data_IF_770203231068
#
_entry.id   IF_770203231068
#
_cell.length_a   1.000
_cell.length_b   1.000
_cell.length_c   1.000
_cell.angle_alpha   90.00
_cell.angle_beta   90.00
_cell.angle_gamma   90.00
#
_symmetry.space_group_name_H-M   'P 1'
#
loop_
_entity.id
_entity.type
_entity.pdbx_description
1 polymer ?
#
# COMPACT_ATOMS: atom_id res chain seq x y z
N UNK A 1 -67.97 -2.11 55.77
CA UNK A 1 -66.67 -0.74 55.72
C UNK A 1 -66.23 -0.72 54.56
N UNK A 2 -66.57 0.32 54.21
CA UNK A 2 -67.02 1.36 53.03
C UNK A 2 -65.86 1.14 51.83
N UNK A 3 -66.36 0.65 50.64
CA UNK A 3 -65.79 0.58 49.32
C UNK A 3 -66.39 2.11 48.65
N UNK A 4 -65.27 2.66 47.94
CA UNK A 4 -65.26 3.90 47.41
C UNK A 4 -64.79 3.35 45.89
N UNK A 5 -66.17 3.32 45.06
CA UNK A 5 -64.88 3.03 43.90
C UNK A 5 -65.41 4.69 43.25
N UNK A 6 -63.75 5.27 42.62
CA UNK A 6 -63.83 6.19 41.76
C UNK A 6 -64.17 6.11 40.63
N UNK A 7 -65.05 6.86 39.45
CA UNK A 7 -65.12 6.77 38.30
C UNK A 7 -64.55 7.84 38.26
N UNK A 8 -63.58 7.58 36.88
CA UNK A 8 -62.58 8.73 36.50
C UNK A 8 -63.19 9.32 34.97
N UNK A 9 -64.24 9.51 34.90
CA UNK A 9 -64.71 10.03 33.22
C UNK A 9 -63.44 10.44 32.36
N UNK A 10 -63.23 9.61 31.25
CA UNK A 10 -62.38 10.66 30.01
C UNK A 10 -62.72 11.46 29.14
N UNK A 11 -62.55 12.59 29.50
CA UNK A 11 -63.10 13.61 28.20
C UNK A 11 -62.24 13.46 27.02
N UNK A 12 -63.00 12.69 26.33
CA UNK A 12 -62.13 13.29 24.74
C UNK A 12 -62.25 14.12 24.06
N UNK A 13 -61.44 15.19 23.85
CA UNK A 13 -60.79 16.55 23.15
C UNK A 13 -60.25 16.09 21.89
N UNK A 14 -61.33 15.71 21.09
CA UNK A 14 -60.92 15.83 19.58
C UNK A 14 -60.39 17.24 19.31
N UNK A 15 -59.02 17.31 19.30
CA UNK A 15 -58.76 18.67 18.76
C UNK A 15 -58.23 18.44 17.24
N UNK A 16 -59.47 19.43 16.24
CA UNK A 16 -59.19 19.16 14.95
C UNK A 16 -57.69 19.55 14.10
N UNK A 17 -56.63 19.09 14.25
CA UNK A 17 -55.14 19.96 13.27
C UNK A 17 -55.65 19.81 12.14
N UNK A 18 -56.09 21.07 11.64
CA UNK A 18 -56.12 21.46 10.66
C UNK A 18 -54.60 21.58 9.90
N UNK A 19 -54.25 20.39 8.92
CA UNK A 19 -53.22 20.14 7.99
C UNK A 19 -52.82 21.72 7.13
N UNK A 20 -52.18 22.37 7.74
CA UNK A 20 -51.57 23.47 6.91
C UNK A 20 -50.74 22.95 6.12
N UNK A 21 -50.93 22.59 4.99
CA UNK A 21 -49.84 22.32 3.65
C UNK A 21 -48.35 22.95 3.78
N UNK A 22 -47.90 23.10 4.50
CA UNK A 22 -46.32 24.31 4.57
C UNK A 22 -45.35 23.09 3.54
N UNK A 23 -45.58 23.00 2.34
CA UNK A 23 -44.48 22.73 1.31
C UNK A 23 -42.78 23.23 1.71
N UNK A 24 -42.44 23.09 3.02
CA UNK A 24 -41.27 23.27 3.67
C UNK A 24 -40.47 21.98 2.24
N UNK A 25 -39.81 22.56 1.17
CA UNK A 25 -38.74 21.88 0.22
C UNK A 25 -37.71 21.99 1.24
N UNK A 26 -37.69 21.06 2.46
CA UNK A 26 -36.51 19.98 2.66
C UNK A 26 -35.41 20.12 1.51
N UNK A 27 -34.41 21.32 0.87
CA UNK A 27 -33.30 20.99 0.35
C UNK A 27 -32.89 19.66 1.41
N UNK A 28 -32.52 18.41 1.17
CA UNK A 28 -32.31 17.27 1.50
C UNK A 28 -30.94 17.91 0.31
N UNK A 29 -29.78 18.66 1.63
CA UNK A 29 -28.73 18.99 1.06
C UNK A 29 -27.65 17.60 1.55
N UNK A 30 -27.63 17.00 0.68
CA UNK A 30 -26.78 15.33 0.35
C UNK A 30 -25.27 15.71 0.73
N UNK A 31 -25.48 16.18 1.73
CA UNK A 31 -24.07 15.79 2.15
C UNK A 31 -23.15 14.85 2.03
N UNK A 32 -23.55 14.43 0.76
CA UNK A 32 -22.29 13.46 0.13
C UNK A 32 -20.89 14.02 -0.18
N UNK A 33 -20.18 15.03 0.62
CA UNK A 33 -18.64 15.22 1.00
C UNK A 33 -18.79 13.86 1.48
N UNK A 34 -17.86 13.23 0.31
CA UNK A 34 -17.06 11.81 0.53
C UNK A 34 -16.10 12.18 1.73
N UNK A 35 -16.74 11.19 2.63
CA UNK A 35 -15.76 11.49 3.63
C UNK A 35 -14.48 10.44 2.97
N UNK A 36 -13.33 11.08 2.90
CA UNK A 36 -12.41 10.47 1.97
C UNK A 36 -12.12 9.37 2.90
N UNK A 37 -12.32 7.94 2.39
CA UNK A 37 -11.58 7.07 3.09
C UNK A 37 -10.08 7.16 3.24
N UNK A 38 -9.92 6.58 4.81
CA UNK A 38 -8.24 6.39 4.86
C UNK A 38 -7.41 5.45 3.78
N UNK A 39 -7.80 4.66 3.14
CA UNK A 39 -7.13 3.99 1.83
C UNK A 39 -8.18 3.53 1.12
N UNK A 40 -7.61 3.44 -0.18
CA UNK A 40 -8.69 2.89 -1.47
C UNK A 40 -7.20 2.50 -2.14
N UNK A 41 -8.24 1.53 -3.63
CA UNK A 41 -7.28 1.04 -4.13
C UNK A 41 -6.85 2.27 -5.40
N UNK A 42 -5.27 2.56 -6.11
CA UNK A 42 -4.74 3.43 -7.01
C UNK A 42 -4.84 2.50 -8.05
N UNK A 43 -4.42 3.50 -9.41
CA UNK A 43 -4.22 3.14 -10.36
C UNK A 43 -4.07 1.72 -10.92
N UNK A 44 -3.94 0.43 -11.48
CA UNK A 44 -3.51 -0.44 -11.71
C UNK A 44 -2.43 -0.25 -12.37
N UNK A 45 -1.48 0.72 -13.15
CA UNK A 45 -0.70 1.39 -13.90
C UNK A 45 0.87 0.88 -12.74
N UNK A 46 0.14 1.31 -11.44
CA UNK A 46 1.50 1.07 -10.01
C UNK A 46 1.69 -0.42 -10.49
N UNK A 47 0.83 -1.05 -10.41
CA UNK A 47 1.20 -2.49 -10.53
C UNK A 47 2.02 -2.96 -11.77
N UNK A 48 1.91 -2.27 -13.06
CA UNK A 48 2.50 -2.81 -14.04
C UNK A 48 4.00 -1.78 -14.10
N UNK A 49 4.26 -0.89 -13.48
CA UNK A 49 5.62 -0.52 -13.52
C UNK A 49 6.20 -1.46 -12.63
N UNK A 50 5.41 -1.94 -11.49
CA UNK A 50 6.18 -3.25 -10.41
C UNK A 50 6.62 -4.46 -10.82
N UNK A 51 5.49 -4.53 -11.84
CA UNK A 51 6.08 -5.96 -12.89
C UNK A 51 7.42 -5.98 -13.72
N UNK A 52 7.28 -4.42 -14.84
CA UNK A 52 7.94 -4.47 -15.27
C UNK A 52 9.67 -4.52 -14.62
N UNK A 53 9.77 -3.65 -13.69
CA UNK A 53 10.75 -3.79 -12.88
C UNK A 53 11.28 -4.91 -12.17
N UNK A 54 10.28 -5.73 -11.68
CA UNK A 54 10.77 -7.40 -11.82
C UNK A 54 11.69 -8.00 -13.18
N UNK A 55 11.13 -7.88 -13.70
CA UNK A 55 11.49 -8.21 -15.36
C UNK A 55 13.00 -7.73 -15.67
N UNK A 56 13.18 -6.07 -15.78
CA UNK A 56 14.49 -5.82 -15.52
C UNK A 56 15.51 -5.98 -14.77
N UNK A 57 15.01 -6.54 -13.39
CA UNK A 57 16.17 -6.99 -12.18
C UNK A 57 16.33 -8.89 -13.17
N UNK A 58 15.34 -9.05 -13.39
CA UNK A 58 15.76 -10.65 -13.68
C UNK A 58 16.46 -10.66 -15.19
N UNK A 59 16.53 -9.92 -15.95
CA UNK A 59 16.99 -9.80 -17.22
C UNK A 59 18.58 -9.24 -16.95
N UNK A 60 18.58 -8.61 -15.63
CA UNK A 60 19.78 -7.75 -15.47
C UNK A 60 20.21 -6.41 -16.40
N UNK A 61 19.03 -6.05 -16.35
CA UNK A 61 18.85 -4.47 -17.22
C UNK A 61 18.74 -3.46 -15.91
N UNK A 62 20.00 -3.09 -15.20
CA UNK A 62 19.66 -2.23 -14.22
C UNK A 62 19.87 -0.94 -14.53
N UNK A 63 19.59 -0.10 -15.97
CA UNK A 63 19.42 1.12 -16.17
C UNK A 63 18.09 1.00 -15.75
N UNK A 64 17.19 -0.10 -17.03
CA UNK A 64 15.64 0.28 -17.17
C UNK A 64 15.31 0.13 -15.86
N UNK A 65 15.56 -0.80 -14.72
CA UNK A 65 15.57 -1.21 -13.22
C UNK A 65 15.35 0.52 -12.82
N UNK A 66 16.41 0.92 -12.94
CA UNK A 66 16.63 2.51 -12.29
C UNK A 66 15.94 3.41 -12.53
N UNK A 67 15.22 3.31 -14.13
CA UNK A 67 14.16 4.58 -14.31
C UNK A 67 13.18 5.03 -13.76
N UNK A 68 12.65 3.96 -12.63
CA UNK A 68 11.50 4.12 -11.86
C UNK A 68 11.98 4.90 -10.82
N UNK A 69 13.23 5.10 -10.11
CA UNK A 69 13.21 5.80 -9.00
C UNK A 69 13.34 7.11 -9.57
N UNK A 70 12.92 7.97 -8.36
CA UNK A 70 13.13 9.12 -8.75
C UNK A 70 14.71 9.60 -7.56
N UNK A 71 15.41 10.81 -7.89
CA UNK A 71 17.22 10.64 -7.37
C UNK A 71 16.91 11.13 -6.10
N UNK A 72 15.88 11.14 -5.49
CA UNK A 72 16.14 11.61 -3.70
C UNK A 72 16.04 10.02 -3.04
N UNK A 73 15.61 9.09 -3.90
CA UNK A 73 14.50 7.70 -3.21
C UNK A 73 15.90 6.82 -2.16
N UNK A 74 15.14 6.36 -1.21
CA UNK A 74 15.66 5.71 -0.17
C UNK A 74 14.77 4.32 0.04
N UNK A 75 15.79 3.64 -0.14
CA UNK A 75 15.55 2.58 -0.22
C UNK A 75 16.28 1.36 1.33
N UNK A 76 15.37 1.11 2.29
CA UNK A 76 14.98 0.56 3.24
C UNK A 76 15.04 -0.97 3.51
N UNK A 77 15.57 -1.46 4.12
CA UNK A 77 15.38 -2.83 4.45
C UNK A 77 14.93 -3.23 6.16
N UNK A 78 13.71 -3.92 6.17
CA UNK A 78 13.24 -4.37 7.23
C UNK A 78 14.58 -4.49 9.16
N UNK A 79 15.68 -4.85 8.27
CA UNK A 79 16.78 -4.59 9.38
C UNK A 79 17.19 -3.15 10.21
N UNK A 80 16.56 -1.75 9.16
CA UNK A 80 16.83 -0.91 9.77
C UNK A 80 18.02 -0.15 8.59
N UNK A 81 18.81 -1.11 7.70
CA UNK A 81 19.96 -0.44 7.21
C UNK A 81 18.98 0.04 5.65
N UNK A 82 20.00 0.76 5.10
CA UNK A 82 19.19 1.80 3.85
C UNK A 82 20.08 2.41 3.01
N UNK A 83 19.45 2.64 2.15
CA UNK A 83 20.86 3.35 0.77
C UNK A 83 20.22 4.43 0.67
N UNK A 84 20.82 5.99 0.43
CA UNK A 84 20.02 7.26 0.51
C UNK A 84 19.97 7.12 -1.04
N UNK A 85 19.70 7.78 -1.95
CA UNK A 85 19.73 8.60 -3.48
C UNK A 85 19.78 7.15 -4.30
N UNK A 86 19.20 7.69 -5.87
CA UNK A 86 19.28 6.82 -6.81
C UNK A 86 20.54 6.45 -7.16
N UNK A 87 21.80 7.14 -7.02
CA UNK A 87 22.75 6.81 -7.65
C UNK A 87 23.75 5.57 -6.34
N UNK A 88 23.22 5.31 -5.60
CA UNK A 88 23.73 4.59 -3.86
C UNK A 88 22.90 3.49 -4.34
N UNK A 89 21.54 3.44 -4.49
CA UNK A 89 20.73 2.18 -4.77
C UNK A 89 21.31 1.92 -6.60
N UNK A 90 21.46 2.85 -7.30
CA UNK A 90 22.36 1.73 -8.16
C UNK A 90 23.84 0.93 -8.44
N UNK A 91 23.93 2.15 -7.71
CA UNK A 91 25.59 1.13 -7.16
C UNK A 91 25.84 0.19 -6.28
N UNK A 92 24.93 0.06 -5.21
CA UNK A 92 24.62 -1.25 -4.61
C UNK A 92 24.39 -2.63 -5.77
N UNK A 93 23.17 -2.35 -5.96
CA UNK A 93 22.22 -3.37 -6.83
C UNK A 93 23.39 -3.70 -8.52
N UNK A 94 24.13 -2.28 -8.95
CA UNK A 94 24.87 -3.11 -10.27
C UNK A 94 25.85 -3.83 -9.93
N UNK A 95 26.15 -3.86 -8.37
CA UNK A 95 27.54 -4.62 -8.14
C UNK A 95 27.20 -5.83 -7.36
N UNK A 96 26.22 -5.81 -7.18
CA UNK A 96 25.35 -7.04 -6.74
C UNK A 96 24.86 -8.60 -8.07
N UNK A 97 24.62 -7.62 -9.04
CA UNK A 97 24.32 -8.05 -9.90
C UNK A 97 25.55 -8.54 -10.81
N UNK A 98 26.54 -7.63 -10.70
CA UNK A 98 27.95 -8.23 -11.67
C UNK A 98 28.45 -9.03 -10.98
N UNK A 99 28.45 -9.16 -9.61
CA UNK A 99 29.76 -9.63 -8.89
C UNK A 99 29.15 -11.25 -7.72
N UNK A 100 27.64 -11.38 -7.49
CA UNK A 100 27.35 -11.70 -6.33
C UNK A 100 26.33 -12.45 -6.59
N UNK A 101 25.09 -11.78 -7.66
CA UNK A 101 24.03 -12.72 -8.17
C UNK A 101 24.11 -13.12 -9.67
N UNK A 102 24.64 -14.58 -9.45
CA UNK A 102 24.52 -14.92 -11.54
C UNK A 102 23.10 -14.76 -11.71
N UNK A 103 21.87 -15.17 -11.40
CA UNK A 103 20.53 -15.12 -11.79
C UNK A 103 19.82 -15.42 -10.96
N UNK A 104 18.88 -14.30 -10.83
CA UNK A 104 17.38 -14.29 -10.06
C UNK A 104 16.17 -14.48 -10.77
N UNK A 105 15.33 -15.43 -10.22
CA UNK A 105 14.09 -14.95 -11.07
C UNK A 105 12.87 -14.69 -10.04
N UNK A 106 11.71 -14.05 -10.36
CA UNK A 106 10.19 -14.03 -9.69
C UNK A 106 9.02 -14.42 -9.65
N UNK A 107 8.86 -15.33 -8.76
CA UNK A 107 7.22 -16.23 -8.56
C UNK A 107 6.35 -16.02 -7.88
N UNK A 108 4.69 -16.61 -8.48
CA UNK A 108 4.05 -16.06 -7.57
C UNK A 108 3.85 -14.68 -7.30
N UNK A 109 3.86 -13.63 -7.75
CA UNK A 109 3.53 -12.49 -7.21
C UNK A 109 2.00 -12.09 -7.19
N UNK A 110 1.55 -10.97 -5.95
CA UNK A 110 0.88 -10.45 -6.15
C UNK A 110 1.29 -8.91 -5.57
N UNK A 111 0.26 -8.12 -6.20
CA UNK A 111 0.53 -6.81 -6.05
C UNK A 111 -1.01 -6.20 -6.17
N UNK A 112 -0.58 -4.76 -5.06
CA UNK A 112 -1.68 -3.90 -4.15
C UNK A 112 -1.28 -3.20 -4.10
N UNK A 113 -1.90 -1.94 -5.28
CA UNK A 113 -1.65 -0.91 -5.28
C UNK A 113 -2.88 0.41 -4.44
N UNK A 114 -1.81 1.30 -3.76
CA UNK A 114 -3.20 1.79 -2.81
C UNK A 114 -2.60 2.83 -2.73
N UNK A 115 -3.97 3.88 -2.39
CA UNK A 115 -4.11 5.31 -2.42
C UNK A 115 -4.38 5.59 -0.64
N UNK A 116 -3.50 6.14 -0.26
CA UNK A 116 -3.56 6.56 1.13
C UNK A 116 -3.47 7.77 1.62
N UNK A 117 -4.92 8.16 1.59
CA UNK A 117 -5.44 9.15 2.51
C UNK A 117 -5.36 10.12 3.47
N UNK A 118 -5.50 9.20 4.32
CA UNK A 118 -5.14 9.21 5.87
C UNK A 118 -4.20 8.59 6.45
N UNK A 119 -2.99 8.50 6.64
CA UNK A 119 -2.03 7.54 7.22
C UNK A 119 -1.83 7.21 8.44
N UNK A 120 -2.19 6.09 9.03
CA UNK A 120 -2.24 5.82 10.58
C UNK A 120 -0.93 5.70 11.64
N UNK A 121 -0.03 5.97 10.54
CA UNK A 121 1.36 5.65 10.86
C UNK A 121 1.97 6.96 11.42
N UNK A 122 3.30 6.29 10.42
CA UNK A 122 4.24 7.21 10.00
C UNK A 122 4.80 7.11 8.67
N UNK A 123 4.08 6.56 8.15
CA UNK A 123 4.08 6.03 6.47
C UNK A 123 3.23 7.58 5.72
N UNK A 124 3.86 7.77 4.60
CA UNK A 124 3.39 8.94 3.93
C UNK A 124 1.96 8.92 3.25
N UNK A 125 1.20 9.75 2.91
CA UNK A 125 0.09 10.01 2.26
C UNK A 125 0.88 9.62 0.82
N UNK A 126 -0.16 9.44 0.24
CA UNK A 126 -0.14 8.85 -2.01
C UNK A 126 0.35 7.64 -2.31
N UNK A 127 0.26 7.78 -3.17
CA UNK A 127 0.50 5.98 -3.78
C UNK A 127 1.84 5.29 -3.20
N UNK A 128 1.05 3.89 -2.78
CA UNK A 128 1.91 2.66 -2.26
C UNK A 128 1.50 1.60 -3.22
N UNK A 129 2.89 0.67 -3.53
CA UNK A 129 2.29 -0.44 -4.07
C UNK A 129 2.99 -1.51 -3.55
N UNK A 130 2.01 -2.51 -2.54
CA UNK A 130 2.42 -3.42 -1.75
C UNK A 130 2.49 -4.58 -2.86
N UNK A 131 3.79 -5.62 -2.74
CA UNK A 131 4.06 -6.26 -3.28
C UNK A 131 4.69 -7.81 -2.36
N UNK A 132 4.06 -9.04 -2.94
CA UNK A 132 5.20 -10.36 -2.32
C UNK A 132 5.18 -11.02 -3.61
N UNK A 133 6.21 -12.01 -3.45
CA UNK A 133 6.60 -12.36 -4.60
C UNK A 133 7.85 -13.45 -4.13
N UNK A 134 7.89 -14.84 -4.54
CA UNK A 134 9.04 -15.96 -4.24
C UNK A 134 10.34 -15.50 -5.22
N UNK A 135 11.40 -15.25 -4.65
CA UNK A 135 12.39 -15.11 -5.36
C UNK A 135 13.21 -16.09 -4.91
N UNK A 136 14.16 -16.65 -6.29
CA UNK A 136 15.23 -17.32 -6.52
C UNK A 136 16.21 -16.68 -6.73
N UNK A 137 17.69 -16.90 -6.36
CA UNK A 137 18.48 -16.23 -6.51
C UNK A 137 19.85 -16.81 -6.28
N UNK A 138 20.24 -17.20 -7.46
CA UNK A 138 21.57 -18.46 -7.70
C UNK A 138 22.28 -17.42 -7.56
N UNK A 139 23.73 -17.85 -6.66
CA UNK A 139 25.06 -16.88 -6.31
C UNK A 139 26.32 -17.42 -7.43
N UNK A 140 27.15 -16.68 -7.35
CA UNK A 140 28.04 -16.82 -8.20
C UNK A 140 29.32 -18.26 -7.57
N UNK A 141 28.95 -18.59 -6.28
CA UNK A 141 29.53 -19.11 -5.50
C UNK A 141 28.64 -20.86 -5.77
N UNK A 142 27.79 -21.09 -6.66
CA UNK A 142 26.96 -21.98 -6.79
C UNK A 142 25.56 -22.08 -5.81
N UNK A 143 25.84 -21.47 -4.76
CA UNK A 143 24.63 -21.62 -4.12
C UNK A 143 23.60 -20.83 -4.54
N UNK A 144 22.20 -21.32 -4.17
CA UNK A 144 21.10 -20.83 -4.19
C UNK A 144 19.98 -20.68 -3.04
N UNK A 145 19.49 -19.67 -3.37
CA UNK A 145 18.60 -19.13 -1.97
C UNK A 145 16.85 -18.93 -2.41
N UNK A 146 15.72 -19.72 -1.78
CA UNK A 146 14.47 -19.32 -2.34
C UNK A 146 13.56 -18.63 -1.15
N UNK A 147 13.04 -17.23 -1.21
CA UNK A 147 12.45 -17.03 -0.20
C UNK A 147 11.44 -16.35 -0.50
N UNK A 148 10.44 -16.18 -0.14
CA UNK A 148 8.86 -14.75 -0.01
C UNK A 148 9.95 -13.40 0.22
N UNK A 149 9.86 -12.86 -0.54
CA UNK A 149 10.18 -10.94 0.00
C UNK A 149 8.69 -10.20 -0.17
N UNK A 150 8.52 -9.71 0.13
CA UNK A 150 7.65 -8.36 0.65
C UNK A 150 8.41 -7.35 0.28
N UNK A 151 7.76 -6.39 -0.45
CA UNK A 151 8.48 -4.56 -0.86
C UNK A 151 7.30 -3.96 -1.05
N UNK A 152 7.61 -2.36 -0.44
CA UNK A 152 6.50 -1.64 -0.86
C UNK A 152 7.23 -0.52 -1.22
N UNK A 153 6.28 -0.30 -2.48
CA UNK A 153 6.97 1.01 -3.29
C UNK A 153 6.11 2.14 -3.01
N UNK A 154 6.64 3.53 -2.47
CA UNK A 154 6.14 4.76 -2.53
C UNK A 154 6.53 5.40 -3.97
N UNK A 155 5.40 6.05 -4.11
CA UNK A 155 5.34 6.87 -5.58
C UNK A 155 5.09 8.35 -5.50
N UNK A 156 6.07 8.89 -5.82
CA UNK A 156 6.07 10.71 -5.83
C UNK A 156 4.91 11.08 -6.55
N UNK A 157 4.76 12.90 -6.25
CA UNK A 157 4.04 13.26 -7.74
C UNK A 157 3.99 12.98 -9.06
N UNK A 158 5.40 12.51 -9.88
CA UNK A 158 5.49 12.67 -10.79
C UNK A 158 5.76 10.85 -11.12
N UNK A 159 5.23 9.71 -10.34
CA UNK A 159 4.90 8.67 -10.44
C UNK A 159 6.30 8.31 -10.75
N UNK A 160 7.59 8.69 -9.72
CA UNK A 160 8.71 7.80 -9.55
C UNK A 160 8.86 7.27 -7.96
N UNK A 161 9.51 6.37 -8.11
CA UNK A 161 9.49 5.20 -7.20
C UNK A 161 10.36 6.60 -6.13
N UNK A 162 10.36 7.06 -4.85
CA UNK A 162 10.79 7.92 -4.00
C UNK A 162 11.42 7.11 -2.48
N UNK A 163 10.71 6.23 -2.53
CA UNK A 163 10.72 4.97 -1.37
C UNK A 163 10.80 4.11 -1.38
N UNK A 164 11.62 2.87 -1.19
CA UNK A 164 11.40 1.31 -0.94
C UNK A 164 11.84 0.73 0.43
N UNK A 165 11.01 0.10 1.09
CA UNK A 165 10.72 -0.74 2.35
C UNK A 165 11.00 -2.03 1.69
N UNK A 166 11.46 -2.69 1.96
CA UNK A 166 11.79 -4.12 1.52
C UNK A 166 12.14 -5.02 3.10
N UNK A 167 11.22 -6.18 3.09
CA UNK A 167 10.93 -7.28 4.13
C UNK A 167 11.94 -8.34 3.35
N UNK A 168 12.84 -9.43 3.97
CA UNK A 168 14.01 -10.19 3.63
C UNK A 168 14.35 -10.54 5.06
N UNK A 169 14.77 -11.90 4.48
CA UNK A 169 15.13 -12.91 5.16
C UNK A 169 16.79 -12.85 4.88
N UNK A 170 17.54 -11.58 5.95
CA UNK A 170 19.05 -12.00 5.60
C UNK A 170 19.79 -13.47 6.12
N UNK A 171 19.26 -14.08 6.94
CA UNK A 171 20.24 -15.53 7.56
C UNK A 171 20.19 -16.38 6.30
N UNK A 172 18.86 -16.06 5.68
CA UNK A 172 19.08 -17.45 4.23
C UNK A 172 20.21 -16.82 3.37
N UNK A 173 19.94 -15.46 3.08
CA UNK A 173 20.56 -14.98 2.16
C UNK A 173 22.16 -15.09 2.00
N UNK A 174 22.75 -14.85 3.59
CA UNK A 174 24.09 -15.20 4.30
C UNK A 174 24.26 -16.44 4.13
N UNK A 175 23.63 -17.57 4.31
CA UNK A 175 23.72 -18.98 4.00
C UNK A 175 24.23 -18.82 3.23
N UNK A 176 23.45 -18.62 2.02
CA UNK A 176 23.92 -19.21 0.22
C UNK A 176 24.80 -18.02 0.09
N UNK A 177 25.20 -17.26 0.37
CA UNK A 177 26.73 -16.48 0.09
C UNK A 177 27.98 -16.99 0.60
N UNK A 178 28.00 -17.85 1.93
CA UNK A 178 29.06 -18.50 2.77
C UNK A 178 29.25 -19.64 2.01
N UNK A 179 30.74 -19.63 2.11
CA UNK A 179 31.67 -20.41 1.27
C UNK A 179 31.39 -21.78 2.06
#
# INVERSE_FOLDING_TARGET
>A
MKKIAFIVICAVLLLNCKKEDTKETSKVVSITDSIKKPAEFADPKYAEIGKKSLVDMEKGDMDSWMDIYADNAVYVWNSGDSLVGKAAIASYWKQRRANVIESISFKNTIWLPILVNQPQSIESKGVWLLSWYKTTAKYRNGNEMTQWIHTDYHFDSIDKVDRVIQYIDKALINKAMSK
#
